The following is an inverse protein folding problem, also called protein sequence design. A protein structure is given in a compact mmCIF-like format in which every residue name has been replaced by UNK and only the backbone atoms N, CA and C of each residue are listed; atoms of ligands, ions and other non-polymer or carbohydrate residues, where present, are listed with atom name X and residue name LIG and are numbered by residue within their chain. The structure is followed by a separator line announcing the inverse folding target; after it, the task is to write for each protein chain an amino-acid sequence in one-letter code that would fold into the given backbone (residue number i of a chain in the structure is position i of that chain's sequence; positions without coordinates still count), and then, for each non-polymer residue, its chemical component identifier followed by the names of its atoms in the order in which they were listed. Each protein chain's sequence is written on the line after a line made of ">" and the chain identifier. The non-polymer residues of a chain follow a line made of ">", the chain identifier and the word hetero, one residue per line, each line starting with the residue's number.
data_IF_918501971827
#
_entry.id   IF_918501971827
#
_cell.length_a   1.000
_cell.length_b   1.000
_cell.length_c   1.000
_cell.angle_alpha   90.00
_cell.angle_beta   90.00
_cell.angle_gamma   90.00
#
_symmetry.space_group_name_H-M   'P 1'
#
loop_
_entity.id
_entity.type
_entity.pdbx_description
1 polymer ?
#
# COMPACT_ATOMS: atom_id res chain seq x y z
N UNK A 1 10.46 -3.74 42.51
CA UNK A 1 8.94 -2.55 43.03
C UNK A 1 9.26 -1.24 41.76
N UNK A 2 8.74 -2.08 40.98
CA UNK A 2 9.03 -1.39 39.36
C UNK A 2 7.65 -0.41 39.60
N UNK A 3 7.42 1.25 39.99
CA UNK A 3 6.40 1.94 39.37
C UNK A 3 6.65 2.14 37.96
N UNK A 4 5.69 1.76 37.25
CA UNK A 4 5.26 1.85 35.81
C UNK A 4 4.60 2.83 35.91
N UNK A 5 4.76 3.88 35.91
CA UNK A 5 4.05 5.35 35.30
C UNK A 5 3.38 5.00 33.79
N UNK A 6 2.02 4.68 34.05
CA UNK A 6 1.25 5.08 33.17
C UNK A 6 0.81 6.15 33.12
N UNK A 7 1.30 7.04 31.90
CA UNK A 7 1.02 8.05 31.46
C UNK A 7 0.16 7.85 30.69
N UNK A 8 -1.01 8.83 31.32
CA UNK A 8 -2.34 8.81 31.26
C UNK A 8 -2.39 9.29 29.52
N UNK A 9 -2.47 8.69 28.61
CA UNK A 9 -2.67 8.44 27.03
C UNK A 9 -4.03 9.43 26.88
N UNK A 10 -3.86 10.43 26.75
CA UNK A 10 -4.92 11.52 26.41
C UNK A 10 -5.57 10.99 25.01
N UNK A 11 -6.80 10.51 25.11
CA UNK A 11 -7.52 10.31 23.35
C UNK A 11 -7.57 11.64 22.69
N UNK A 12 -7.20 11.69 22.12
CA UNK A 12 -7.74 12.48 20.88
C UNK A 12 -8.73 12.37 19.58
N UNK A 13 -9.19 13.43 19.57
CA UNK A 13 -9.81 13.59 18.08
C UNK A 13 -9.00 13.75 16.49
N UNK A 14 -9.26 12.49 16.02
CA UNK A 14 -8.27 12.21 14.78
C UNK A 14 -9.39 12.33 13.87
N UNK A 15 -9.10 12.97 12.73
CA UNK A 15 -9.93 12.56 11.21
C UNK A 15 -8.93 12.28 10.17
N UNK A 16 -9.11 11.26 9.86
CA UNK A 16 -8.16 10.78 8.16
C UNK A 16 -9.11 11.16 7.06
N UNK A 17 -8.48 11.84 6.03
CA UNK A 17 -8.70 12.59 4.71
C UNK A 17 -8.40 11.87 4.10
N UNK A 18 -8.96 10.56 3.28
CA UNK A 18 -8.89 9.90 2.12
C UNK A 18 -9.55 9.85 0.59
N UNK A 19 -8.88 8.97 -0.28
CA UNK A 19 -9.90 8.89 -1.17
C UNK A 19 -10.86 7.96 -1.49
N UNK A 20 -9.82 6.77 -0.78
CA UNK A 20 -10.35 5.22 -0.72
C UNK A 20 -10.74 4.67 0.70
N UNK A 21 -11.83 3.67 0.93
CA UNK A 21 -12.03 3.08 1.92
C UNK A 21 -12.83 2.07 1.78
N UNK A 22 -13.06 0.71 2.72
CA UNK A 22 -13.73 -0.14 2.17
C UNK A 22 -15.31 0.54 2.43
N UNK A 23 -16.21 -0.09 1.13
CA UNK A 23 -16.28 -1.42 0.80
C UNK A 23 -15.12 -1.72 -0.71
N UNK A 24 -14.43 -0.65 -0.98
CA UNK A 24 -13.66 -0.77 -1.86
C UNK A 24 -12.20 -1.47 -1.40
N UNK A 25 -11.93 -2.16 -2.66
CA UNK A 25 -10.60 -3.57 -2.62
C UNK A 25 -9.79 -2.93 -2.88
N UNK A 26 -8.09 -3.31 -2.34
CA UNK A 26 -6.75 -2.73 -2.52
C UNK A 26 -6.21 -2.23 -1.55
N UNK A 27 -5.08 -2.14 -1.75
CA UNK A 27 -3.70 -2.19 -0.71
C UNK A 27 -4.15 -0.27 -0.13
N UNK A 28 -4.51 0.48 -0.92
CA UNK A 28 -4.94 1.85 -0.09
C UNK A 28 -5.93 2.12 0.58
N UNK A 29 -7.38 1.36 0.35
CA UNK A 29 -8.17 1.41 1.15
C UNK A 29 -7.80 0.28 2.39
N UNK A 30 -7.31 -0.57 1.84
CA UNK A 30 -7.42 -1.54 3.41
C UNK A 30 -6.12 -1.42 4.33
N UNK A 31 -4.81 -0.43 4.10
CA UNK A 31 -3.95 0.18 4.69
C UNK A 31 -4.75 1.02 5.63
N UNK A 32 -5.39 2.30 5.31
CA UNK A 32 -6.35 3.38 5.80
C UNK A 32 -7.32 2.97 7.24
N UNK A 33 -8.09 1.85 6.73
CA UNK A 33 -8.71 0.87 7.16
C UNK A 33 -8.12 0.56 8.68
N UNK A 34 -6.79 -0.06 8.15
CA UNK A 34 -6.00 -0.78 9.41
C UNK A 34 -4.99 0.28 9.92
N UNK A 35 -5.08 2.13 9.54
CA UNK A 35 -4.46 2.67 10.69
C UNK A 35 -5.54 2.88 10.96
N UNK A 36 -6.86 3.60 11.32
CA UNK A 36 -7.86 3.91 11.77
C UNK A 36 -8.48 3.00 12.92
N UNK A 37 -8.37 1.71 12.32
CA UNK A 37 -8.41 0.32 13.44
C UNK A 37 -7.53 0.36 14.65
N UNK A 38 -6.02 0.65 14.21
CA UNK A 38 -5.29 0.91 15.22
C UNK A 38 -5.41 1.73 15.97
N UNK A 39 -5.53 2.89 15.35
CA UNK A 39 -5.92 4.54 16.61
C UNK A 39 -7.20 4.46 17.16
N UNK A 40 -8.51 3.73 16.53
CA UNK A 40 -9.40 3.63 17.65
C UNK A 40 -9.10 2.21 18.92
N UNK A 41 -8.38 1.32 18.54
CA UNK A 41 -7.66 0.14 19.55
C UNK A 41 -6.93 1.24 20.68
N UNK A 42 -6.39 2.53 20.12
CA UNK A 42 -5.43 3.00 20.94
C UNK A 42 -6.09 3.77 21.88
N UNK A 43 -7.47 4.07 21.85
CA UNK A 43 -8.65 4.47 22.65
C UNK A 43 -8.69 6.15 21.66
N UNK A 44 -8.49 6.13 20.67
CA UNK A 44 -8.70 7.61 19.99
C UNK A 44 -10.16 7.55 19.47
N UNK A 45 -10.44 8.37 19.34
CA UNK A 45 -12.34 9.35 18.38
C UNK A 45 -11.64 9.18 17.21
N UNK A 46 -12.43 8.82 16.22
CA UNK A 46 -11.82 8.51 15.12
C UNK A 46 -12.78 8.67 14.20
N UNK A 47 -12.64 9.81 13.20
CA UNK A 47 -13.51 9.91 12.10
C UNK A 47 -12.87 9.53 10.49
N UNK A 48 -13.28 9.19 9.73
CA UNK A 48 -12.43 9.34 8.09
C UNK A 48 -13.78 9.41 7.37
N UNK A 49 -13.24 10.68 6.87
CA UNK A 49 -13.56 11.51 5.83
C UNK A 49 -13.18 10.92 4.25
N UNK A 50 -14.06 10.33 3.59
CA UNK A 50 -13.57 9.91 1.65
C UNK A 50 -14.70 9.96 1.44
N UNK A 51 -14.66 9.57 -0.18
CA UNK A 51 -15.13 9.73 -1.11
C UNK A 51 -16.07 8.32 -0.97
N UNK A 52 -17.52 8.07 -1.71
CA UNK A 52 -18.37 7.42 -2.59
C UNK A 52 -17.47 6.21 -3.08
N UNK A 53 -17.34 5.22 -2.76
CA UNK A 53 -16.83 3.96 -3.53
C UNK A 53 -17.35 4.06 -4.53
N UNK A 54 -15.95 3.50 -5.49
CA UNK A 54 -16.08 4.11 -7.11
C UNK A 54 -14.82 3.19 -7.74
N UNK A 55 -13.73 2.14 -7.23
CA UNK A 55 -13.09 1.36 -7.79
C UNK A 55 -12.86 0.22 -7.72
N UNK A 56 -12.32 -0.63 -8.77
CA UNK A 56 -11.88 -0.44 -9.98
C UNK A 56 -12.61 0.21 -10.79
N UNK A 57 -14.18 0.13 -10.65
CA UNK A 57 -15.00 0.29 -12.27
C UNK A 57 -15.36 1.72 -12.35
N UNK A 58 -14.45 2.87 -11.91
CA UNK A 58 -15.06 4.00 -12.15
C UNK A 58 -16.31 4.89 -12.10
N UNK A 59 -17.25 4.01 -11.34
CA UNK A 59 -19.04 4.29 -10.95
C UNK A 59 -18.80 4.06 -9.94
N UNK A 60 -20.53 4.73 -9.01
CA UNK A 60 -20.68 4.51 -7.97
C UNK A 60 -21.01 3.30 -7.73
N UNK A 61 -20.38 2.71 -6.12
CA UNK A 61 -21.35 1.30 -6.20
C UNK A 61 -23.10 1.24 -5.69
N UNK A 62 -23.50 1.06 -6.75
CA UNK A 62 -25.26 0.80 -6.34
C UNK A 62 -25.82 1.49 -5.02
N UNK A 63 -25.52 0.92 -4.26
CA UNK A 63 -25.79 1.36 -2.56
C UNK A 63 -25.70 2.87 -1.86
N UNK A 64 -24.84 3.48 -3.03
CA UNK A 64 -24.33 4.60 -2.76
C UNK A 64 -24.76 5.73 -3.53
N UNK A 65 -25.05 5.51 -4.68
CA UNK A 65 -25.71 6.36 -5.79
C UNK A 65 -26.71 7.28 -5.55
N UNK A 66 -26.72 8.64 -6.25
CA UNK A 66 -27.52 9.61 -5.62
C UNK A 66 -27.49 10.62 -4.01
N UNK A 67 -26.64 9.98 -3.43
CA UNK A 67 -26.14 10.62 -2.73
C UNK A 67 -25.23 11.72 -2.52
N UNK A 68 -25.32 13.08 -1.74
CA UNK A 68 -24.13 14.04 -2.07
C UNK A 68 -22.91 13.60 -0.30
N UNK A 69 -23.77 13.16 0.59
CA UNK A 69 -23.51 13.03 1.70
C UNK A 69 -23.44 11.46 2.09
N UNK A 70 -22.79 10.37 2.55
CA UNK A 70 -23.50 8.88 3.50
C UNK A 70 -22.78 9.17 4.91
N UNK A 71 -23.55 9.37 5.99
CA UNK A 71 -22.56 8.18 7.30
C UNK A 71 -22.90 7.39 7.19
N UNK A 72 -22.36 6.65 7.95
CA UNK A 72 -21.93 5.37 8.34
C UNK A 72 -20.99 4.74 9.85
N UNK A 73 -20.95 4.00 10.55
CA UNK A 73 -20.23 3.73 11.59
C UNK A 73 -20.04 2.25 11.38
N UNK A 74 -18.95 2.14 11.38
CA UNK A 74 -18.15 0.82 11.45
C UNK A 74 -17.11 0.58 12.72
N UNK A 75 -17.46 -0.16 13.54
CA UNK A 75 -16.36 -0.85 14.77
C UNK A 75 -15.85 0.43 15.33
N UNK A 76 -17.44 1.36 15.44
CA UNK A 76 -17.01 2.51 16.30
C UNK A 76 -16.25 3.40 15.56
N UNK A 77 -15.90 3.14 14.54
CA UNK A 77 -15.27 4.29 13.18
C UNK A 77 -16.23 4.95 12.53
N UNK A 78 -16.37 6.39 12.33
CA UNK A 78 -16.83 7.06 12.37
C UNK A 78 -16.72 7.01 10.43
N UNK A 79 -17.87 7.12 9.65
CA UNK A 79 -17.63 7.35 7.90
C UNK A 79 -18.30 8.22 7.69
N UNK A 80 -17.54 9.29 7.10
CA UNK A 80 -18.27 9.98 6.27
C UNK A 80 -17.65 10.25 5.10
N UNK A 81 -18.85 9.48 3.82
CA UNK A 81 -18.61 9.52 1.91
C UNK A 81 -19.21 10.91 2.00
N UNK A 82 -18.19 11.69 0.72
CA UNK A 82 -18.44 12.83 0.28
C UNK A 82 -19.13 12.24 -1.21
N UNK A 83 -19.87 13.16 -2.01
CA UNK A 83 -19.76 13.01 -3.53
C UNK A 83 -18.47 12.99 -4.46
N UNK A 84 -18.42 12.53 -5.15
CA UNK A 84 -17.28 12.77 -6.46
C UNK A 84 -17.81 12.39 -7.76
N UNK A 85 -17.53 12.83 -9.20
CA UNK A 85 -17.71 12.53 -10.67
C UNK A 85 -16.59 11.04 -10.09
N UNK A 86 -17.19 10.15 -10.77
CA UNK A 86 -16.69 8.66 -10.29
C UNK A 86 -15.78 8.87 -12.06
N UNK A 87 -14.10 8.32 -12.38
CA UNK A 87 -13.80 8.44 -13.97
C UNK A 87 -12.55 7.21 -13.43
N UNK A 88 -12.66 6.11 -14.39
CA UNK A 88 -11.54 5.55 -14.23
C UNK A 88 -11.35 5.05 -16.54
N UNK A 89 -11.47 6.49 -16.32
CA UNK A 89 -11.00 6.71 -18.37
C UNK A 89 -10.11 6.59 -18.46
N UNK A 90 -9.26 6.71 -19.11
CA UNK A 90 -7.85 6.80 -20.12
C UNK A 90 -8.01 8.40 -20.94
N UNK A 91 -9.22 9.12 -20.57
CA UNK A 91 -9.32 10.32 -21.15
C UNK A 91 -8.23 11.12 -19.58
N UNK A 92 -7.59 11.60 -19.84
CA UNK A 92 -6.58 12.73 -18.38
C UNK A 92 -7.96 13.92 -17.95
N UNK A 93 -8.48 14.36 -18.91
CA UNK A 93 -9.68 15.78 -18.33
C UNK A 93 -10.93 15.06 -17.43
N UNK A 94 -11.46 13.65 -18.16
CA UNK A 94 -12.20 12.99 -16.80
C UNK A 94 -11.46 12.56 -15.51
N UNK A 95 -10.40 12.50 -15.57
CA UNK A 95 -9.26 11.88 -14.23
C UNK A 95 -9.70 13.21 -13.60
N UNK A 96 -8.97 14.09 -14.07
CA UNK A 96 -8.78 15.72 -13.66
C UNK A 96 -10.00 16.30 -12.80
N UNK A 97 -11.08 16.00 -13.68
CA UNK A 97 -12.71 16.70 -13.44
C UNK A 97 -13.48 15.49 -12.01
N UNK A 98 -12.68 14.36 -12.03
CA UNK A 98 -13.06 12.94 -10.64
C UNK A 98 -12.28 13.95 -9.89
N UNK A 99 -10.72 14.10 -9.78
CA UNK A 99 -9.83 14.47 -8.86
C UNK A 99 -10.24 16.18 -8.10
N UNK A 100 -11.20 16.90 -9.28
CA UNK A 100 -11.61 18.35 -8.60
C UNK A 100 -12.77 18.07 -8.16
N UNK A 101 -13.65 16.97 -8.50
CA UNK A 101 -15.35 16.99 -7.57
C UNK A 101 -15.02 16.58 -6.23
N UNK A 102 -13.86 15.54 -5.94
CA UNK A 102 -13.74 15.12 -4.42
C UNK A 102 -13.07 16.42 -3.46
N UNK A 103 -12.02 17.44 -4.81
CA UNK A 103 -11.55 18.24 -3.36
C UNK A 103 -12.92 19.09 -3.06
N UNK A 104 -13.64 19.28 -4.22
CA UNK A 104 -14.67 20.88 -4.26
C UNK A 104 -15.77 19.83 -2.88
N UNK A 105 -15.74 18.66 -3.07
CA UNK A 105 -16.89 18.18 -2.08
C UNK A 105 -16.19 18.32 -0.94
N UNK A 106 -14.86 18.12 -0.72
CA UNK A 106 -14.05 18.86 0.72
C UNK A 106 -14.32 19.84 1.49
N UNK A 107 -14.02 20.83 0.50
CA UNK A 107 -14.46 22.23 1.21
C UNK A 107 -15.36 22.54 1.35
N UNK A 108 -16.81 21.67 0.45
CA UNK A 108 -18.41 22.34 0.74
C UNK A 108 -18.55 21.71 1.74
N UNK A 109 -18.64 20.14 2.03
CA UNK A 109 -19.26 19.67 3.06
C UNK A 109 -18.45 18.83 4.28
N UNK A 110 -16.82 19.05 4.10
CA UNK A 110 -15.94 18.66 5.40
C UNK A 110 -16.00 19.82 6.04
N UNK A 111 -15.26 21.01 5.62
CA UNK A 111 -15.18 22.20 6.25
C UNK A 111 -15.70 22.62 7.06
N UNK A 112 -17.09 22.80 6.39
CA UNK A 112 -17.67 23.68 7.70
C UNK A 112 -18.42 23.01 9.28
N UNK A 113 -18.17 21.61 8.78
CA UNK A 113 -18.35 20.53 9.36
C UNK A 113 -17.10 20.29 10.52
N UNK A 114 -15.76 20.46 10.00
CA UNK A 114 -14.61 19.80 10.79
C UNK A 114 -14.24 21.50 11.40
N UNK A 115 -14.97 22.83 11.45
CA UNK A 115 -14.78 23.73 11.85
C UNK A 115 -15.39 23.94 13.11
N UNK A 116 -16.89 23.09 12.79
CA UNK A 116 -17.69 23.48 14.09
C UNK A 116 -17.21 22.13 14.90
N UNK A 117 -16.86 20.87 14.61
CA UNK A 117 -16.00 20.10 15.33
C UNK A 117 -15.24 19.56 14.85
N UNK A 118 -14.27 20.74 15.38
CA UNK A 118 -12.97 20.70 15.48
C UNK A 118 -12.12 19.27 15.92
N UNK A 119 -11.35 18.38 15.02
CA UNK A 119 -10.19 17.50 15.46
C UNK A 119 -9.20 18.10 16.18
N UNK A 120 -8.57 17.54 17.08
CA UNK A 120 -7.25 17.49 17.18
C UNK A 120 -6.06 17.35 15.77
N UNK A 121 -6.08 16.49 15.35
CA UNK A 121 -5.30 16.52 14.27
C UNK A 121 -6.31 15.35 12.86
N UNK A 122 -5.96 15.78 12.09
CA UNK A 122 -6.05 15.77 10.26
C UNK A 122 -4.79 15.09 10.06
N UNK A 123 -4.87 13.87 9.56
CA UNK A 123 -4.35 12.71 8.77
C UNK A 123 -4.58 12.83 7.73
N UNK A 124 -4.04 13.28 6.58
CA UNK A 124 -4.22 13.69 4.95
C UNK A 124 -3.41 12.57 4.65
N UNK A 125 -4.00 11.37 3.88
CA UNK A 125 -3.41 10.39 2.91
C UNK A 125 -3.53 10.98 1.27
N UNK A 126 -2.03 10.69 0.85
CA UNK A 126 -1.45 11.28 -0.28
C UNK A 126 -0.84 9.77 -1.28
N UNK A 127 -0.92 9.40 -2.61
CA UNK A 127 -2.17 10.31 -3.50
C UNK A 127 -3.64 10.24 -2.93
N UNK A 128 -4.41 10.33 -3.59
CA UNK A 128 -4.37 11.33 -4.97
C UNK A 128 -3.94 13.26 -4.29
N UNK A 129 -3.37 13.71 -5.13
CA UNK A 129 -2.53 14.66 -4.80
C UNK A 129 -3.39 16.04 -4.84
N UNK A 130 -4.33 16.43 -5.55
CA UNK A 130 -5.47 17.79 -5.21
C UNK A 130 -6.18 17.41 -3.80
N UNK A 131 -6.53 16.46 -3.53
CA UNK A 131 -7.32 16.28 -2.38
C UNK A 131 -6.80 16.52 -1.02
N UNK A 132 -5.26 15.88 -1.50
CA UNK A 132 -4.36 15.61 -0.30
C UNK A 132 -3.78 17.31 0.31
N UNK A 133 -3.87 17.89 -1.01
CA UNK A 133 -3.44 19.33 -0.66
C UNK A 133 -4.28 20.15 -0.08
N UNK A 134 -6.04 19.68 -0.64
CA UNK A 134 -7.22 20.04 -0.52
C UNK A 134 -7.36 19.62 1.37
N UNK A 135 -7.05 18.76 1.57
CA UNK A 135 -6.99 18.00 3.30
C UNK A 135 -5.93 19.03 3.98
N UNK A 136 -4.71 19.19 3.89
CA UNK A 136 -3.77 20.15 4.64
C UNK A 136 -4.57 21.56 4.32
N UNK A 137 -4.93 21.80 4.03
CA UNK A 137 -5.39 23.64 3.82
C UNK A 137 -6.51 23.43 4.66
N UNK A 138 -7.33 22.43 4.90
CA UNK A 138 -8.29 22.58 5.47
C UNK A 138 -8.06 22.29 6.68
N UNK A 139 -7.23 21.50 6.79
CA UNK A 139 -7.02 21.01 8.14
C UNK A 139 -5.81 22.40 8.89
N UNK A 140 -5.44 23.40 8.21
CA UNK A 140 -4.68 24.66 8.53
C UNK A 140 -5.45 25.54 8.98
N UNK A 141 -6.50 25.41 7.75
CA UNK A 141 -7.83 26.96 8.51
C UNK A 141 -8.52 25.97 9.52
N UNK A 142 -8.88 24.98 10.25
CA UNK A 142 -9.67 24.97 11.09
C UNK A 142 -8.58 24.70 12.25
N UNK A 143 -7.09 24.98 11.79
CA UNK A 143 -6.39 25.28 13.40
C UNK A 143 -5.97 23.60 13.78
N UNK A 144 -6.24 22.52 13.36
CA UNK A 144 -5.71 21.61 13.53
C UNK A 144 -4.33 20.95 13.41
N UNK A 145 -3.62 19.94 13.81
CA UNK A 145 -2.91 19.70 13.47
C UNK A 145 -2.63 18.71 12.43
N UNK A 146 -1.70 19.47 11.08
CA UNK A 146 -1.93 18.87 9.82
C UNK A 146 -1.02 17.63 9.46
N UNK A 147 -1.20 16.45 9.58
CA UNK A 147 -0.45 15.33 9.11
C UNK A 147 -0.61 14.93 7.61
N UNK A 148 0.61 14.51 7.31
CA UNK A 148 0.59 13.90 5.57
C UNK A 148 1.32 12.76 6.11
N UNK A 149 0.54 11.45 5.24
CA UNK A 149 0.61 10.19 4.60
C UNK A 149 0.74 10.31 3.47
N UNK A 150 2.01 9.74 3.17
CA UNK A 150 2.65 9.72 1.43
C UNK A 150 2.71 8.29 1.36
N UNK A 151 2.38 7.87 0.11
CA UNK A 151 2.18 6.50 -0.34
C UNK A 151 3.06 6.17 -0.91
N UNK A 152 2.89 7.17 -1.89
CA UNK A 152 3.64 7.16 -3.48
C UNK A 152 3.86 8.84 -3.67
N UNK A 153 5.77 8.71 -4.07
CA UNK A 153 5.77 10.21 -4.67
C UNK A 153 5.55 10.47 -5.59
N UNK A 154 4.22 11.70 -5.89
CA UNK A 154 3.55 12.20 -7.29
C UNK A 154 3.92 13.47 -6.97
N UNK A 155 4.28 14.41 -7.71
CA UNK A 155 4.36 13.49 -9.64
C UNK A 155 5.26 12.55 -10.10
N UNK A 156 6.53 12.73 -9.11
CA UNK A 156 7.49 12.19 -9.76
C UNK A 156 7.39 10.08 -10.08
N UNK A 157 6.57 9.47 -9.53
CA UNK A 157 5.84 8.17 -9.69
C UNK A 157 5.26 8.14 -11.04
N UNK A 158 4.46 9.40 -10.85
CA UNK A 158 3.80 9.48 -12.48
C UNK A 158 4.77 9.57 -13.67
N UNK A 159 5.77 10.71 -13.70
CA UNK A 159 6.71 10.91 -14.33
C UNK A 159 7.55 9.47 -14.54
N UNK A 160 7.97 8.36 -14.12
CA UNK A 160 8.80 7.33 -13.87
C UNK A 160 7.77 6.28 -14.84
N UNK A 161 5.98 6.11 -14.70
CA UNK A 161 5.32 5.78 -15.60
C UNK A 161 5.16 5.93 -16.90
N UNK A 162 5.94 7.24 -17.28
CA UNK A 162 5.57 7.53 -18.26
C UNK A 162 4.40 8.77 -18.60
N UNK A 163 3.31 8.93 -17.61
CA UNK A 163 2.18 9.28 -17.42
C UNK A 163 2.45 10.81 -17.79
N UNK A 164 3.11 11.02 -17.31
CA UNK A 164 3.42 12.86 -17.64
C UNK A 164 5.17 13.45 -17.77
N UNK A 165 5.29 14.11 -18.85
CA UNK A 165 6.44 14.46 -19.28
C UNK A 165 7.08 15.41 -18.63
N UNK A 166 8.67 15.06 -18.61
CA UNK A 166 9.37 16.55 -17.28
C UNK A 166 9.21 17.80 -18.28
N UNK A 167 8.44 18.98 -18.13
CA UNK A 167 8.16 20.06 -18.62
C UNK A 167 7.52 21.26 -17.71
N UNK A 168 6.61 22.37 -18.32
CA UNK A 168 6.24 23.94 -17.09
C UNK A 168 5.53 22.95 -16.70
N UNK A 169 4.64 22.27 -16.32
CA UNK A 169 3.48 21.27 -15.91
C UNK A 169 3.80 20.24 -15.02
N UNK A 170 5.03 19.70 -15.10
CA UNK A 170 5.66 19.19 -13.80
C UNK A 170 5.86 19.40 -12.95
N UNK A 171 7.01 20.79 -13.31
CA UNK A 171 7.31 21.82 -12.46
C UNK A 171 6.31 22.31 -11.59
N UNK A 172 5.58 22.71 -12.08
CA UNK A 172 3.97 23.20 -11.35
C UNK A 172 3.45 21.98 -10.55
N UNK A 173 3.56 21.10 -10.73
CA UNK A 173 2.95 19.92 -10.15
C UNK A 173 3.97 20.00 -8.75
N UNK A 174 4.91 19.70 -9.24
CA UNK A 174 6.79 19.77 -7.76
C UNK A 174 6.32 20.79 -7.20
N UNK A 175 5.80 22.15 -7.33
CA UNK A 175 6.01 23.63 -6.82
C UNK A 175 4.68 23.13 -5.56
N UNK A 176 3.56 22.80 -6.14
CA UNK A 176 2.43 22.23 -5.19
C UNK A 176 3.10 21.41 -4.02
N UNK A 177 3.12 19.97 -4.49
CA UNK A 177 3.90 19.24 -3.39
C UNK A 177 4.66 19.42 -2.40
N UNK A 178 6.17 20.34 -2.76
CA UNK A 178 6.74 21.25 -1.78
C UNK A 178 6.03 21.92 -0.77
N UNK A 179 4.64 22.59 -1.74
CA UNK A 179 3.63 23.00 -1.04
C UNK A 179 3.35 22.78 0.47
N UNK A 180 2.26 21.50 -0.32
CA UNK A 180 1.76 20.60 0.48
C UNK A 180 2.70 19.98 1.75
N UNK A 181 3.94 19.75 1.29
CA UNK A 181 4.81 19.39 2.63
C UNK A 181 5.26 20.59 3.66
N UNK A 182 5.11 21.52 3.01
CA UNK A 182 5.29 22.31 3.92
C UNK A 182 4.42 23.58 4.56
N UNK A 183 3.02 23.02 4.52
CA UNK A 183 2.14 23.49 4.87
C UNK A 183 1.81 22.39 5.84
N UNK A 184 2.10 20.84 6.17
CA UNK A 184 2.16 20.06 6.95
C UNK A 184 2.78 20.42 8.30
N UNK A 185 2.14 19.81 9.30
CA UNK A 185 2.74 20.22 10.91
C UNK A 185 4.04 18.80 10.87
N UNK A 186 3.49 17.46 10.23
CA UNK A 186 4.15 16.17 10.16
C UNK A 186 3.85 15.65 8.83
N UNK A 187 4.68 14.55 9.03
CA UNK A 187 4.51 13.67 7.86
C UNK A 187 4.72 12.03 8.25
N UNK A 188 3.98 11.31 7.38
CA UNK A 188 4.30 9.86 7.48
C UNK A 188 4.46 9.52 6.29
N UNK A 189 5.78 8.39 6.34
CA UNK A 189 6.27 7.47 4.73
C UNK A 189 5.86 6.21 4.96
N UNK A 190 5.93 5.69 3.76
CA UNK A 190 5.64 4.32 4.09
C UNK A 190 6.82 3.44 4.05
N UNK A 191 8.07 4.35 3.17
CA UNK A 191 9.68 3.66 3.03
C UNK A 191 10.63 5.34 3.41
N UNK A 192 11.72 4.60 3.78
CA UNK A 192 12.60 5.66 4.00
C UNK A 192 12.81 6.44 3.05
N UNK A 193 12.74 5.98 1.62
CA UNK A 193 13.17 6.51 0.58
C UNK A 193 11.87 7.99 0.22
N UNK A 194 10.50 7.88 0.63
CA UNK A 194 9.51 8.69 0.89
C UNK A 194 9.98 9.54 1.75
N UNK A 195 10.29 9.35 2.99
CA UNK A 195 10.86 10.12 3.86
C UNK A 195 12.11 11.25 3.71
N UNK A 196 13.36 10.64 2.72
CA UNK A 196 14.37 11.42 2.85
C UNK A 196 14.00 12.47 1.33
N UNK A 197 12.73 11.97 0.36
CA UNK A 197 12.57 12.94 -0.58
C UNK A 197 11.76 14.23 -0.06
N UNK A 198 10.87 13.70 0.56
CA UNK A 198 10.19 14.96 1.65
C UNK A 198 11.33 15.98 2.24
N UNK A 199 11.86 15.27 2.40
CA UNK A 199 13.06 15.96 4.05
C UNK A 199 13.83 16.98 3.22
N UNK A 200 14.01 16.59 1.70
CA UNK A 200 15.04 17.09 0.55
C UNK A 200 14.02 18.74 0.26
N UNK A 201 12.79 18.06 0.22
CA UNK A 201 12.05 19.41 0.02
C UNK A 201 11.41 20.05 0.92
N UNK A 202 11.49 19.79 2.11
CA UNK A 202 11.32 20.71 3.64
C UNK A 202 12.05 22.22 3.41
N UNK A 203 11.87 23.34 4.10
CA UNK A 203 12.40 24.65 4.19
C UNK A 203 12.89 24.36 5.60
N UNK A 204 11.96 23.71 6.33
CA UNK A 204 12.52 22.95 8.03
C UNK A 204 12.54 22.00 7.87
N UNK A 205 12.94 21.40 9.27
CA UNK A 205 12.72 20.07 9.67
C UNK A 205 11.62 19.83 10.55
N UNK A 206 10.99 18.77 10.16
CA UNK A 206 9.63 18.61 10.99
C UNK A 206 9.46 17.27 11.33
N UNK A 207 8.75 16.88 12.19
CA UNK A 207 8.99 15.68 12.67
C UNK A 207 8.12 14.54 11.52
N UNK A 208 8.69 13.32 11.74
CA UNK A 208 8.68 12.59 10.69
C UNK A 208 8.52 11.01 11.47
N UNK A 209 7.36 10.09 10.58
CA UNK A 209 7.24 8.65 11.09
C UNK A 209 7.05 7.66 9.93
N UNK A 210 8.12 6.53 9.80
CA UNK A 210 7.98 5.25 9.12
C UNK A 210 6.81 4.63 9.48
N UNK A 211 6.09 4.78 8.76
CA UNK A 211 4.81 3.77 9.28
C UNK A 211 4.64 2.69 7.82
N UNK A 212 4.94 1.73 7.35
CA UNK A 212 4.82 0.62 6.76
C UNK A 212 3.38 0.05 6.63
N UNK A 213 3.03 -0.29 5.80
CA UNK A 213 2.05 -1.32 5.56
C UNK A 213 2.79 -3.00 6.05
N UNK A 214 2.69 -2.83 7.13
CA UNK A 214 2.95 -4.04 8.12
C UNK A 214 1.74 -5.12 7.89
N UNK A 215 1.65 -6.34 7.91
CA UNK A 215 0.30 -7.63 8.31
C UNK A 215 0.75 -8.26 9.70
N UNK A 216 -0.32 -8.28 10.19
CA UNK A 216 -0.37 -9.26 11.51
C UNK A 216 0.26 -10.44 10.62
N UNK A 217 0.66 -10.94 12.14
CA UNK A 217 1.74 -12.43 11.39
C UNK A 217 0.32 -13.84 11.60
N UNK A 218 0.99 -14.34 10.40
CA UNK A 218 -0.26 -15.05 10.33
C UNK A 218 -0.33 -16.35 10.90
N UNK A 219 -1.20 -16.80 11.19
CA UNK A 219 -1.40 -18.43 12.00
C UNK A 219 -0.98 -19.49 11.48
N UNK A 220 -0.41 -19.41 10.25
CA UNK A 220 0.26 -20.44 9.60
C UNK A 220 1.57 -20.51 9.50
N UNK A 221 2.17 -19.05 9.86
CA UNK A 221 3.49 -19.38 9.73
C UNK A 221 4.38 -20.27 10.72
N UNK A 222 3.71 -21.18 11.30
CA UNK A 222 4.56 -22.33 11.52
C UNK A 222 4.15 -23.44 11.43
N UNK A 223 3.70 -23.19 9.88
CA UNK A 223 3.49 -24.50 9.04
C UNK A 223 4.57 -26.06 8.70
N UNK A 224 4.07 -26.70 8.32
CA UNK A 224 5.34 -27.46 7.47
C UNK A 224 5.98 -26.83 6.54
N UNK A 225 7.16 -27.04 5.36
CA UNK A 225 7.11 -26.69 4.18
C UNK A 225 6.14 -27.46 3.62
N UNK A 226 5.89 -26.76 2.24
CA UNK A 226 4.86 -27.31 1.35
C UNK A 226 6.15 -28.40 1.12
N UNK A 227 5.43 -29.64 0.54
CA UNK A 227 6.05 -31.01 -0.21
C UNK A 227 5.85 -31.00 -1.86
N UNK A 228 6.83 -31.96 -2.77
CA UNK A 228 6.41 -32.11 -3.78
C UNK A 228 7.03 -31.40 -4.48
N UNK A 229 6.51 -31.05 -5.53
CA UNK A 229 6.88 -30.18 -7.06
C UNK A 229 6.67 -28.84 -6.36
N UNK A 230 8.10 -27.85 -6.86
CA UNK A 230 7.97 -25.91 -6.24
C UNK A 230 7.27 -25.66 -7.43
N UNK A 231 6.32 -24.99 -5.98
CA UNK A 231 4.94 -24.16 -6.42
C UNK A 231 5.34 -22.59 -5.85
N UNK A 232 5.32 -21.49 -6.98
CA UNK A 232 5.70 -20.25 -7.04
C UNK A 232 4.47 -19.51 -7.12
N UNK A 233 3.67 -18.46 -6.21
CA UNK A 233 2.75 -18.07 -6.43
C UNK A 233 2.60 -16.65 -6.31
N UNK A 234 1.95 -15.42 -7.52
CA UNK A 234 1.95 -14.40 -7.37
C UNK A 234 0.16 -14.07 -7.02
N UNK A 235 0.39 -13.45 -5.74
CA UNK A 235 -1.17 -12.90 -5.07
C UNK A 235 -1.46 -11.11 -5.11
N UNK A 236 -2.65 -10.74 -6.21
CA UNK A 236 -2.53 -9.41 -6.32
C UNK A 236 -3.26 -8.56 -7.46
N UNK A 237 -3.19 -7.48 -7.48
CA UNK A 237 -3.50 -6.64 -8.83
C UNK A 237 -2.80 -7.27 -10.32
N UNK A 238 -3.65 -7.30 -11.14
CA UNK A 238 -2.97 -7.43 -12.50
C UNK A 238 -3.01 -6.29 -12.98
N UNK A 239 -2.44 -5.43 -12.83
CA UNK A 239 -1.78 -4.31 -13.26
C UNK A 239 -0.70 -4.31 -13.88
N UNK A 240 -0.37 -3.11 -15.05
CA UNK A 240 0.27 -3.10 -16.07
C UNK A 240 1.92 -2.58 -15.23
N UNK A 241 1.37 -2.14 -14.00
CA UNK A 241 3.17 -2.22 -13.08
C UNK A 241 3.88 -2.69 -12.73
N UNK A 242 2.95 -4.35 -12.38
CA UNK A 242 3.37 -5.24 -11.99
C UNK A 242 3.91 -6.28 -13.17
N UNK A 243 3.63 -6.08 -14.23
CA UNK A 243 4.15 -6.48 -15.33
C UNK A 243 3.97 -8.33 -15.27
N UNK A 244 3.19 -9.10 -15.01
CA UNK A 244 3.13 -10.39 -14.99
C UNK A 244 2.67 -11.07 -15.71
N UNK A 245 2.23 -10.29 -16.65
CA UNK A 245 1.99 -10.55 -18.17
C UNK A 245 2.90 -10.90 -18.62
N UNK A 246 4.29 -10.17 -18.79
CA UNK A 246 5.13 -10.05 -19.24
C UNK A 246 6.01 -10.99 -18.87
N UNK A 247 6.04 -11.43 -17.40
CA UNK A 247 6.74 -12.86 -16.79
C UNK A 247 6.20 -14.11 -17.14
N UNK A 248 4.69 -14.52 -17.33
CA UNK A 248 4.09 -15.54 -18.34
C UNK A 248 4.55 -15.41 -19.76
N UNK A 249 4.35 -14.41 -20.62
CA UNK A 249 5.05 -14.67 -21.75
C UNK A 249 6.41 -15.14 -21.50
N UNK A 250 7.24 -14.61 -21.06
CA UNK A 250 8.76 -14.68 -21.06
C UNK A 250 9.98 -15.98 -21.05
N UNK A 251 9.24 -16.65 -19.23
CA UNK A 251 8.90 -17.90 -18.69
C UNK A 251 8.28 -18.97 -18.91
N UNK A 252 9.07 -19.90 -19.13
CA UNK A 252 8.45 -21.31 -19.45
C UNK A 252 8.84 -22.10 -17.75
N UNK A 253 7.83 -22.29 -16.91
CA UNK A 253 7.49 -22.68 -15.89
C UNK A 253 7.98 -24.31 -15.54
N UNK A 254 7.23 -24.96 -16.24
CA UNK A 254 7.21 -26.43 -16.83
C UNK A 254 9.03 -26.88 -16.75
N UNK A 255 9.53 -25.93 -17.84
CA UNK A 255 11.07 -26.37 -18.22
C UNK A 255 12.11 -26.47 -17.05
N UNK A 256 11.68 -25.17 -16.30
CA UNK A 256 12.31 -24.71 -14.81
C UNK A 256 11.95 -25.81 -13.69
N UNK A 257 10.63 -26.84 -14.36
CA UNK A 257 10.32 -27.67 -13.15
C UNK A 257 9.48 -27.45 -11.79
N UNK A 258 8.97 -25.92 -12.54
CA UNK A 258 8.49 -25.69 -11.10
C UNK A 258 6.12 -25.23 -11.83
N UNK A 259 5.90 -25.10 -10.91
CA UNK A 259 4.52 -24.20 -11.21
C UNK A 259 4.36 -23.16 -10.71
N UNK A 260 3.45 -21.93 -11.54
CA UNK A 260 3.43 -20.55 -11.27
C UNK A 260 1.85 -20.26 -11.08
N UNK A 261 1.44 -20.13 -9.99
CA UNK A 261 0.12 -20.07 -9.41
C UNK A 261 -0.60 -18.48 -9.77
N UNK A 262 -0.98 -17.88 -10.00
CA UNK A 262 -1.82 -16.65 -9.99
C UNK A 262 -3.25 -16.26 -9.68
N UNK A 263 -3.46 -15.70 -8.20
CA UNK A 263 -4.34 -15.46 -8.21
C UNK A 263 -4.35 -13.87 -7.83
N UNK A 264 -5.39 -13.25 -9.04
CA UNK A 264 -5.90 -12.33 -9.17
C UNK A 264 -6.58 -11.56 -9.90
N UNK A 265 -6.79 -10.29 -9.87
CA UNK A 265 -8.10 -9.46 -11.03
C UNK A 265 -7.22 -8.13 -11.51
N UNK A 266 -7.47 -7.58 -12.89
CA UNK A 266 -6.89 -6.62 -13.09
C UNK A 266 -6.73 -6.81 -14.83
N UNK A 267 -6.54 -5.52 -15.42
CA UNK A 267 -6.10 -5.54 -16.79
C UNK A 267 -5.62 -5.79 -17.53
N UNK A 268 -4.57 -6.91 -17.13
CA UNK A 268 -3.57 -8.27 -17.55
C UNK A 268 -4.20 -9.63 -17.63
N UNK A 269 -5.52 -9.67 -16.97
CA UNK A 269 -6.46 -10.80 -16.59
C UNK A 269 -5.98 -11.52 -18.09
N UNK A 270 -7.81 -10.52 -18.78
CA UNK A 270 -7.54 -11.22 -19.88
C UNK A 270 -6.46 -12.04 -21.11
N UNK A 271 -5.40 -10.81 -20.98
CA UNK A 271 -4.20 -11.40 -21.82
C UNK A 271 -3.50 -12.94 -20.80
N UNK A 272 -3.55 -12.80 -19.67
CA UNK A 272 -3.00 -13.85 -19.06
C UNK A 272 -3.88 -15.28 -19.21
N UNK A 273 -4.93 -15.07 -19.49
CA UNK A 273 -5.87 -16.23 -19.28
C UNK A 273 -5.92 -17.03 -21.10
N UNK A 274 -5.80 -15.68 -22.03
CA UNK A 274 -5.22 -16.64 -23.43
C UNK A 274 -4.01 -16.88 -23.75
N UNK A 275 -3.11 -16.37 -23.27
CA UNK A 275 -1.62 -17.04 -22.91
C UNK A 275 -1.91 -18.60 -22.76
N UNK A 276 -2.34 -18.77 -21.40
CA UNK A 276 -2.49 -20.03 -20.78
C UNK A 276 -3.33 -20.76 -21.68
N UNK A 277 -4.53 -20.33 -22.39
CA UNK A 277 -5.06 -21.17 -23.17
C UNK A 277 -4.10 -21.41 -24.40
N UNK A 278 -3.42 -20.81 -25.05
CA UNK A 278 -2.63 -21.29 -26.03
C UNK A 278 -1.60 -22.08 -25.81
N UNK A 279 -1.12 -21.75 -24.72
CA UNK A 279 0.31 -22.68 -24.39
C UNK A 279 0.01 -23.30 -22.90
N UNK A 280 -0.82 -24.25 -22.53
CA UNK A 280 -1.19 -24.75 -21.13
C UNK A 280 -0.01 -25.78 -21.02
N UNK A 281 0.94 -26.03 -21.41
CA UNK A 281 2.25 -26.72 -21.10
C UNK A 281 3.31 -26.05 -20.53
N UNK A 282 3.48 -24.42 -20.44
CA UNK A 282 4.18 -23.69 -19.74
C UNK A 282 3.97 -23.81 -18.26
N UNK A 283 3.46 -24.57 -17.73
CA UNK A 283 3.39 -24.51 -16.13
C UNK A 283 2.55 -23.85 -15.01
N UNK A 284 1.80 -22.94 -15.60
CA UNK A 284 1.13 -21.54 -15.49
C UNK A 284 -0.79 -21.76 -15.39
N UNK A 285 -1.01 -21.42 -13.53
CA UNK A 285 -2.36 -21.63 -13.66
C UNK A 285 -2.66 -20.57 -12.62
N UNK A 286 -4.05 -19.95 -13.40
CA UNK A 286 -4.67 -18.96 -13.28
C UNK A 286 -6.17 -19.35 -11.98
N UNK A 287 -6.30 -18.27 -11.21
CA UNK A 287 -7.46 -18.46 -10.23
C UNK A 287 -7.80 -16.93 -10.10
N UNK A 288 -9.22 -17.26 -9.45
CA UNK A 288 -10.04 -15.85 -9.28
C UNK A 288 -9.20 -15.67 -8.07
N UNK A 289 -9.56 -14.20 -7.67
CA UNK A 289 -9.19 -13.34 -6.08
C UNK A 289 -9.76 -13.65 -5.32
N UNK A 290 -9.31 -13.95 -4.77
CA UNK A 290 -9.52 -14.53 -2.68
C UNK A 290 -9.70 -13.59 -1.69
N UNK A 291 -10.42 -13.60 -0.90
CA UNK A 291 -10.65 -12.68 0.18
C UNK A 291 -9.35 -12.42 0.86
N UNK A 292 -8.90 -11.52 1.70
CA UNK A 292 -7.87 -11.32 2.54
C UNK A 292 -7.53 -11.81 3.46
N UNK A 293 -8.58 -12.59 3.94
CA UNK A 293 -8.85 -13.41 5.39
C UNK A 293 -8.26 -14.55 4.91
N UNK A 294 -8.45 -15.03 3.50
CA UNK A 294 -8.18 -16.14 3.00
C UNK A 294 -6.63 -16.75 2.51
N UNK A 295 -6.08 -15.18 2.24
CA UNK A 295 -4.62 -15.41 1.91
C UNK A 295 -3.63 -16.07 2.32
N UNK A 296 -3.25 -16.04 4.26
CA UNK A 296 -2.38 -16.46 4.76
C UNK A 296 -2.92 -17.74 4.10
N UNK A 297 -3.90 -18.33 4.63
CA UNK A 297 -4.28 -19.70 4.37
C UNK A 297 -3.49 -20.16 2.91
N UNK A 298 -4.29 -19.71 1.81
CA UNK A 298 -3.65 -19.97 0.62
C UNK A 298 -1.84 -19.84 0.26
N UNK A 299 -1.47 -18.67 0.79
CA UNK A 299 0.08 -18.80 0.57
C UNK A 299 1.13 -19.45 1.64
N UNK A 300 0.68 -19.83 2.52
CA UNK A 300 1.02 -21.57 3.22
C UNK A 300 1.85 -22.51 2.11
N UNK A 301 0.88 -22.92 1.30
CA UNK A 301 0.48 -23.92 0.44
C UNK A 301 1.61 -23.64 -0.87
N UNK A 302 2.65 -22.55 -1.05
CA UNK A 302 3.78 -22.28 -1.88
C UNK A 302 4.70 -22.01 -1.12
N UNK A 303 5.91 -21.99 -2.30
CA UNK A 303 7.43 -22.19 -1.74
C UNK A 303 7.51 -20.90 -1.74
N UNK A 304 7.53 -20.26 -2.31
CA UNK A 304 7.91 -18.73 -2.86
C UNK A 304 6.76 -18.17 -3.42
N UNK A 305 6.71 -16.82 -2.77
CA UNK A 305 5.83 -15.63 -3.63
C UNK A 305 6.57 -14.99 -4.61
N UNK A 306 6.08 -14.52 -5.65
CA UNK A 306 6.34 -13.24 -6.86
C UNK A 306 6.20 -12.29 -6.04
N UNK A 307 6.92 -10.90 -6.30
CA UNK A 307 6.58 -9.49 -6.17
C UNK A 307 7.30 -8.99 -7.05
N UNK A 308 6.67 -8.69 -8.45
CA UNK A 308 7.56 -7.87 -9.37
C UNK A 308 6.97 -6.19 -9.00
N UNK A 309 7.65 -5.69 -9.71
CA UNK A 309 7.63 -4.10 -10.52
C UNK A 309 8.47 -3.91 -12.10
N UNK A 310 7.06 -3.51 -12.86
CA UNK A 310 8.21 -3.43 -14.15
C UNK A 310 8.99 -2.42 -14.75
N UNK A 311 8.64 -1.49 -13.42
CA UNK A 311 9.70 -0.05 -13.62
C UNK A 311 10.08 0.11 -11.97
N UNK A 312 11.35 0.53 -11.89
CA UNK A 312 11.75 0.80 -10.58
C UNK A 312 11.11 2.56 -10.32
N UNK A 313 10.13 2.31 -8.94
CA UNK A 313 9.50 3.14 -8.74
C UNK A 313 9.87 3.84 -7.43
N UNK A 314 10.59 4.65 -7.17
CA UNK A 314 10.68 5.88 -6.71
C UNK A 314 10.42 5.59 -4.62
N UNK A 315 10.61 5.17 -3.84
CA UNK A 315 9.63 5.43 -2.06
C UNK A 315 9.05 3.98 -2.36
N UNK A 316 8.88 3.08 -3.43
CA UNK A 316 8.00 1.87 -2.90
C UNK A 316 8.30 0.61 -3.00
N UNK A 317 8.01 0.26 -1.73
CA UNK A 317 8.03 -0.70 -1.22
C UNK A 317 6.61 -1.61 -1.09
N UNK A 318 6.46 -2.38 -2.01
CA UNK A 318 5.43 -3.59 -2.22
C UNK A 318 4.84 -4.45 -0.93
N UNK A 319 3.84 -4.11 -0.61
CA UNK A 319 3.32 -4.92 1.00
C UNK A 319 3.66 -6.18 1.07
N UNK A 320 3.49 -6.58 -0.31
CA UNK A 320 3.59 -8.10 -0.42
C UNK A 320 5.01 -9.03 0.09
N UNK A 321 5.85 -8.22 0.13
CA UNK A 321 7.05 -8.33 0.81
C UNK A 321 6.89 -8.67 2.26
N UNK A 322 5.90 -7.59 3.45
CA UNK A 322 5.94 -7.94 4.57
C UNK A 322 4.91 -8.97 4.52
N UNK A 323 3.62 -9.49 3.98
CA UNK A 323 2.97 -10.27 3.86
C UNK A 323 3.77 -11.88 3.67
N UNK A 324 4.24 -11.88 2.94
CA UNK A 324 5.73 -12.85 2.84
C UNK A 324 5.98 -12.97 4.09
N UNK A 325 6.47 -12.66 4.62
CA UNK A 325 7.47 -12.45 6.04
C UNK A 325 6.53 -12.82 7.11
N UNK A 326 5.21 -12.39 6.97
CA UNK A 326 4.09 -12.68 8.16
C UNK A 326 3.33 -14.09 8.12
N UNK A 327 3.91 -15.19 6.77
CA UNK A 327 3.64 -16.13 6.20
C UNK A 327 4.78 -16.98 6.36
N UNK A 328 6.40 -16.75 6.90
CA UNK A 328 7.38 -17.54 6.39
C UNK A 328 7.26 -18.60 5.02
N UNK A 329 7.33 -16.81 3.99
CA UNK A 329 7.59 -17.73 2.34
C UNK A 329 8.56 -16.51 1.90
N UNK A 330 9.47 -17.33 1.67
CA UNK A 330 10.61 -16.52 0.84
C UNK A 330 10.25 -15.81 -0.75
N UNK A 331 10.71 -14.85 -1.20
CA UNK A 331 10.23 -14.01 -1.85
C UNK A 331 11.09 -13.67 -3.30
N UNK A 332 10.77 -13.91 -4.38
CA UNK A 332 11.30 -13.73 -5.35
C UNK A 332 10.55 -11.83 -5.98
N UNK A 333 12.08 -11.25 -5.58
CA UNK A 333 11.88 -9.37 -5.91
C UNK A 333 12.17 -8.90 -6.97
N UNK A 334 11.41 -8.78 -8.19
CA UNK A 334 11.89 -8.12 -9.40
C UNK A 334 11.54 -6.33 -9.24
N UNK A 335 12.59 -5.92 -8.68
CA UNK A 335 12.92 -4.04 -8.73
C UNK A 335 14.02 -4.22 -8.07
N UNK A 336 14.04 -2.75 -7.43
CA UNK A 336 15.02 -1.94 -6.98
C UNK A 336 14.81 -1.23 -5.99
N UNK A 337 15.73 -0.24 -4.82
CA UNK A 337 15.38 0.71 -3.92
C UNK A 337 15.44 0.40 -2.81
N UNK A 338 14.60 0.19 -1.60
CA UNK A 338 14.53 -0.27 -0.40
C UNK A 338 13.81 -0.97 -0.93
N UNK A 339 12.78 -1.85 -1.44
CA UNK A 339 12.53 -2.99 -1.57
C UNK A 339 13.54 -3.92 -1.49
N UNK A 340 14.53 -4.07 -2.65
CA UNK A 340 15.24 -4.65 -3.04
C UNK A 340 16.23 -4.62 -1.84
N UNK A 341 16.62 -4.02 -1.06
CA UNK A 341 17.33 -3.66 -0.13
C UNK A 341 17.05 -4.61 1.35
N UNK A 342 15.60 -4.90 1.74
CA UNK A 342 14.59 -5.55 2.18
C UNK A 342 15.28 -7.04 2.07
N UNK A 343 15.33 -7.60 1.51
CA UNK A 343 15.13 -8.57 0.66
C UNK A 343 16.75 -9.09 0.92
N UNK A 344 17.71 -8.42 0.04
CA UNK A 344 18.60 -8.89 0.28
C UNK A 344 19.44 -8.88 1.60
N UNK A 345 19.75 -7.82 2.17
CA UNK A 345 19.48 -7.58 4.00
C UNK A 345 19.17 -8.66 4.86
N UNK A 346 17.89 -8.78 4.16
CA UNK A 346 16.89 -9.71 5.15
C UNK A 346 17.39 -11.25 5.26
N UNK A 347 17.97 -11.47 3.94
CA UNK A 347 18.17 -12.69 3.36
C UNK A 347 16.74 -13.59 3.24
N UNK A 348 15.76 -13.26 2.61
CA UNK A 348 14.72 -13.76 2.71
C UNK A 348 13.70 -13.87 1.27
N UNK A 349 14.91 -13.90 0.52
CA UNK A 349 14.62 -14.69 -0.70
C UNK A 349 15.69 -14.22 -1.68
N UNK A 350 15.14 -14.00 -3.38
CA UNK A 350 16.22 -13.59 -4.37
C UNK A 350 15.53 -12.42 -4.78
N UNK A 351 16.19 -11.58 -5.33
CA UNK A 351 16.19 -10.06 -6.17
C UNK A 351 16.94 -10.07 -7.55
N UNK A 352 15.80 -9.44 -8.72
CA UNK A 352 16.58 -9.40 -9.93
C UNK A 352 16.13 -7.83 -9.81
N UNK A 353 16.70 -7.62 -11.48
CA UNK A 353 16.18 -6.13 -12.08
C UNK A 353 14.50 -6.36 -12.73
N UNK A 354 13.72 -4.93 -12.74
CA UNK A 354 12.45 -5.25 -12.98
C UNK A 354 13.25 -5.64 -14.72
N UNK A 355 12.39 -6.46 -15.21
CA UNK A 355 12.03 -7.00 -16.33
C UNK A 355 13.27 -8.19 -17.27
N UNK A 356 13.89 -8.19 -16.33
CA UNK A 356 15.54 -8.90 -15.99
C UNK A 356 14.90 -10.83 -16.04
N UNK A 357 14.31 -11.04 -17.57
CA UNK A 357 13.40 -12.33 -16.73
C UNK A 357 14.36 -13.80 -16.98
N UNK A 358 15.81 -13.79 -17.21
CA UNK A 358 17.19 -14.62 -17.34
C UNK A 358 17.19 -14.70 -15.86
N UNK A 359 17.77 -13.37 -14.78
CA UNK A 359 18.26 -13.68 -13.67
C UNK A 359 16.93 -14.18 -12.84
N UNK A 360 15.49 -13.54 -13.01
CA UNK A 360 14.36 -14.21 -12.51
C UNK A 360 14.55 -16.45 -12.96
N UNK A 361 14.89 -16.18 -13.73
CA UNK A 361 14.82 -17.91 -14.40
C UNK A 361 15.39 -18.47 -13.58
N UNK A 362 17.13 -18.01 -13.37
CA UNK A 362 18.22 -18.61 -12.60
C UNK A 362 17.83 -18.32 -11.29
N UNK A 363 17.57 -17.00 -10.86
CA UNK A 363 16.50 -17.35 -9.03
C UNK A 363 15.79 -18.24 -8.73
N UNK A 364 14.72 -18.94 -9.62
CA UNK A 364 14.04 -19.51 -9.56
C UNK A 364 14.61 -21.38 -9.84
N UNK A 365 15.78 -21.28 -10.35
CA UNK A 365 16.55 -22.37 -10.38
C UNK A 365 16.99 -23.11 -8.91
N UNK A 366 17.88 -21.74 -8.70
CA UNK A 366 18.76 -21.81 -7.31
C UNK A 366 17.56 -22.41 -6.38
N UNK A 367 16.15 -22.09 -6.29
CA UNK A 367 14.97 -22.86 -5.26
C UNK A 367 14.54 -23.97 -6.05
N UNK A 368 14.62 -24.80 -6.91
CA UNK A 368 14.49 -26.03 -7.20
C UNK A 368 15.60 -26.77 -6.50
N UNK A 369 16.87 -26.43 -6.51
CA UNK A 369 18.31 -27.31 -6.40
C UNK A 369 18.14 -26.58 -5.06
N UNK A 370 17.34 -25.89 -4.17
CA UNK A 370 17.86 -25.94 -3.05
C UNK A 370 17.44 -26.90 -1.77
N UNK A 371 18.71 -27.42 -0.83
CA UNK A 371 18.68 -27.68 0.18
C UNK A 371 17.30 -27.47 1.32
N UNK A 372 16.75 -28.35 1.81
CA UNK A 372 15.71 -28.38 2.66
C UNK A 372 15.97 -27.55 3.68
N UNK A 373 17.20 -27.77 4.41
CA UNK A 373 18.03 -26.89 5.31
C UNK A 373 18.10 -25.25 4.81
N UNK A 374 18.65 -25.47 3.73
CA UNK A 374 18.58 -23.51 3.47
C UNK A 374 17.37 -22.93 3.10
N UNK A 375 16.53 -23.85 2.42
CA UNK A 375 14.82 -23.50 2.17
C UNK A 375 14.48 -23.21 3.81
N UNK A 376 14.70 -24.01 4.94
CA UNK A 376 13.97 -23.63 6.15
C UNK A 376 15.05 -22.57 6.82
N UNK A 377 16.12 -21.85 6.53
CA UNK A 377 16.87 -20.99 6.99
C UNK A 377 16.13 -19.72 6.31
N UNK A 378 15.95 -19.67 5.26
CA UNK A 378 15.09 -18.27 4.07
C UNK A 378 13.77 -18.49 4.94
N UNK A 379 12.89 -19.49 5.43
CA UNK A 379 11.63 -19.27 6.29
C UNK A 379 12.10 -18.94 7.30
N UNK A 380 13.03 -19.43 8.25
CA UNK A 380 13.39 -18.79 9.72
C UNK A 380 13.92 -16.99 9.80
N UNK A 381 14.48 -16.49 8.52
CA UNK A 381 15.33 -15.17 8.45
C UNK A 381 13.61 -14.64 8.22
N UNK A 382 12.90 -15.43 7.27
CA UNK A 382 11.02 -14.51 7.42
C UNK A 382 10.73 -14.09 8.62
N UNK A 383 11.06 -15.37 9.52
CA UNK A 383 10.27 -15.00 10.80
C UNK A 383 10.97 -14.00 11.70
N UNK A 384 12.09 -14.29 11.66
CA UNK A 384 12.79 -13.10 13.00
C UNK A 384 13.17 -11.89 12.03
N UNK A 385 13.01 -11.43 10.70
CA UNK A 385 12.79 -10.10 10.06
C UNK A 385 11.64 -9.92 10.55
N UNK A 386 10.42 -10.49 10.44
CA UNK A 386 8.78 -9.94 10.60
C UNK A 386 8.77 -9.90 12.36
N UNK A 387 9.52 -10.43 13.29
CA UNK A 387 9.70 -10.21 14.55
C UNK A 387 10.54 -9.35 15.08
N UNK A 388 11.46 -9.08 14.86
CA UNK A 388 12.44 -8.06 15.05
C UNK A 388 12.65 -6.60 14.28
N UNK A 389 12.27 -6.39 13.01
CA UNK A 389 12.60 -5.20 12.33
C UNK A 389 11.09 -4.39 11.49
N UNK A 390 9.86 -5.82 11.68
CA UNK A 390 8.78 -5.39 10.75
C UNK A 390 7.91 -6.14 12.00
N UNK A 391 8.02 -5.69 13.33
CA UNK A 391 6.92 -6.02 14.56
C UNK A 391 5.27 -4.97 14.00
N UNK A 392 4.62 -5.45 13.49
CA UNK A 392 3.20 -4.48 13.26
C UNK A 392 2.89 -3.59 14.95
N UNK A 393 2.96 -4.73 16.00
CA UNK A 393 2.64 -4.02 17.34
C UNK A 393 3.08 -3.10 18.16
N UNK A 394 4.79 -3.31 17.68
CA UNK A 394 5.93 -2.56 18.13
C UNK A 394 5.64 -0.81 16.91
N UNK A 395 5.26 -1.19 16.27
CA UNK A 395 5.49 0.22 15.60
C UNK A 395 3.63 0.86 15.45
N UNK A 396 2.92 0.25 15.92
CA UNK A 396 1.54 0.95 16.20
C UNK A 396 1.61 1.59 17.46
N UNK A 397 2.34 0.92 18.34
CA UNK A 397 3.00 1.60 19.84
C UNK A 397 4.02 2.62 19.58
N UNK A 398 4.74 2.58 19.16
CA UNK A 398 5.61 3.78 18.76
C UNK A 398 4.87 5.05 17.84
N UNK A 399 3.96 4.99 16.78
CA UNK A 399 3.29 5.54 15.93
C UNK A 399 2.19 6.23 17.06
N UNK A 400 1.36 5.81 18.28
CA UNK A 400 0.89 6.25 18.85
C UNK A 400 2.03 7.17 19.71
N UNK A 401 2.73 7.19 20.50
CA UNK A 401 3.84 7.83 20.75
C UNK A 401 4.34 8.85 20.18
N UNK A 402 4.34 8.76 19.35
CA UNK A 402 4.77 9.94 17.61
C UNK A 402 3.09 11.06 17.87
N UNK A 403 2.56 10.26 17.37
CA UNK A 403 1.14 11.24 17.62
C UNK A 403 0.89 12.18 19.00
N UNK A 404 1.42 11.28 20.05
CA UNK A 404 1.39 12.00 21.57
C UNK A 404 2.33 13.14 21.15
N UNK A 405 3.53 13.30 20.75
CA UNK A 405 4.89 13.96 20.83
C UNK A 405 4.72 15.22 19.98
N UNK A 406 3.21 14.97 18.74
CA UNK A 406 2.83 16.07 18.38
C UNK A 406 2.59 17.48 19.16
N UNK A 407 1.91 17.28 20.17
CA UNK A 407 1.55 18.00 21.02
C UNK A 407 2.54 19.00 21.64
N UNK A 408 3.51 18.93 22.07
CA UNK A 408 4.59 19.40 22.12
C UNK A 408 5.37 20.29 21.35
#
# INVERSE_FOLDING_TARGET
>A
MQVRHEEKRMAKKITIICNSYPPEKGAAPTRIHNLAKMLKARGHEVEVITCMPNYPMGRIFPSFRGKLIQKEKNNDIRIRRLWLYPSNSKNPIKRVASMFSYTFSLYFFALPKLFIRRPDMVIVSSPPFLSAYAGIVIARIIGSKAILNVSDLWPLSALELGAIQKGYFYRFLEMIEKRMYNLSDAYIGQSNEILEHIKNSLRKPKQEFLYRNLQETSPYIHKPRPQGKKRIVYAGLLGIAQGVYDICRNINFSELNVEFHIYGDGNERAKIEKLIAEHPDRGIYYHNSIPSAEMPRMLSDYHATLVPLKTDLPGAVPSKIFMAMANAIPVFFSGAGEGARIVKEGKIGWVNSPCDFAALEQNILKLVVMSDKDYDQLRNNCKLMRKVRFNKDTQDAAFDLFLQSLDD
#
